data_IF_495074239555
#
_entry.id   IF_495074239555
#
_cell.length_a   1.000
_cell.length_b   1.000
_cell.length_c   1.000
_cell.angle_alpha   90.00
_cell.angle_beta   90.00
_cell.angle_gamma   90.00
#
_symmetry.space_group_name_H-M   'P 1'
#
loop_
_entity.id
_entity.type
_entity.pdbx_description
1 polymer ?
#
# COMPACT_ATOMS: atom_id res chain seq x y z
N UNK A 1 57.92 -9.06 8.47
CA UNK A 1 56.75 -9.97 9.06
C UNK A 1 55.85 -8.69 10.06
N UNK A 2 55.19 -8.14 10.06
CA UNK A 2 54.27 -7.20 11.38
C UNK A 2 54.09 -5.92 11.11
N UNK A 3 53.38 -5.75 9.80
CA UNK A 3 52.47 -4.31 9.77
C UNK A 3 51.34 -4.53 9.10
N UNK A 4 50.89 -5.92 8.10
CA UNK A 4 48.96 -6.06 7.99
C UNK A 4 48.16 -7.12 8.29
N UNK A 5 49.04 -7.52 9.70
CA UNK A 5 47.97 -8.15 10.82
C UNK A 5 46.93 -7.25 11.64
N UNK A 6 47.87 -6.33 12.32
CA UNK A 6 47.00 -5.35 13.18
C UNK A 6 45.66 -4.65 12.28
N UNK A 7 46.02 -4.70 11.37
CA UNK A 7 44.89 -3.94 10.50
C UNK A 7 43.38 -4.68 10.21
N UNK A 8 43.58 -6.20 10.43
CA UNK A 8 42.44 -6.68 10.15
C UNK A 8 41.76 -7.06 11.09
N UNK A 9 42.74 -7.01 12.48
CA UNK A 9 42.31 -7.47 14.06
C UNK A 9 41.13 -5.87 14.33
N UNK A 10 41.02 -4.75 13.95
CA UNK A 10 40.73 -3.69 14.51
C UNK A 10 39.39 -3.64 13.69
N UNK A 11 39.10 -3.95 12.33
CA UNK A 11 37.95 -4.21 11.92
C UNK A 11 37.12 -5.19 12.55
N UNK A 12 37.03 -6.12 13.05
CA UNK A 12 36.57 -7.22 13.55
C UNK A 12 35.97 -6.99 14.95
N UNK A 13 37.10 -5.98 15.55
CA UNK A 13 36.56 -5.38 16.80
C UNK A 13 35.54 -4.24 16.60
N UNK A 14 35.65 -3.52 15.85
CA UNK A 14 34.84 -2.26 14.94
C UNK A 14 33.18 -3.19 15.25
N UNK A 15 33.51 -3.94 14.21
CA UNK A 15 32.01 -4.61 13.45
C UNK A 15 30.92 -4.89 14.85
N UNK A 16 32.11 -5.36 16.01
CA UNK A 16 31.34 -6.39 16.96
C UNK A 16 30.81 -5.12 18.32
N UNK A 17 31.80 -4.09 17.98
CA UNK A 17 31.29 -2.61 18.47
C UNK A 17 29.99 -2.18 18.44
N UNK A 18 30.01 -2.32 16.90
CA UNK A 18 28.97 -1.77 16.27
C UNK A 18 27.57 -2.35 16.36
N UNK A 19 27.85 -3.64 16.13
CA UNK A 19 26.89 -4.56 16.63
C UNK A 19 26.53 -4.67 18.03
N UNK A 20 26.91 -4.36 18.61
CA UNK A 20 26.57 -4.54 20.62
C UNK A 20 25.87 -3.19 20.68
N UNK A 21 26.71 -1.84 19.66
CA UNK A 21 25.92 -0.49 20.42
C UNK A 21 24.54 -0.74 19.57
N UNK A 22 23.91 -1.01 18.40
CA UNK A 22 22.64 -1.19 17.70
C UNK A 22 21.93 -2.37 18.78
N UNK A 23 22.44 -3.24 19.36
CA UNK A 23 21.66 -4.11 20.27
C UNK A 23 21.69 -3.29 21.55
N UNK A 24 21.95 -2.57 22.12
CA UNK A 24 22.20 -1.83 23.60
C UNK A 24 20.62 -0.50 22.85
N UNK A 25 21.53 0.25 21.87
CA UNK A 25 20.52 0.76 21.86
C UNK A 25 18.67 0.27 21.01
N UNK A 26 18.59 -0.76 20.72
CA UNK A 26 17.56 -1.41 20.36
C UNK A 26 16.71 -1.91 22.03
N UNK A 27 17.46 -1.79 22.78
CA UNK A 27 17.28 -2.76 24.26
C UNK A 27 16.11 -1.56 25.12
N UNK A 28 16.82 -0.37 24.88
CA UNK A 28 16.54 1.02 25.47
C UNK A 28 14.87 1.10 25.48
N UNK A 29 14.32 0.95 24.28
CA UNK A 29 13.12 1.60 23.60
C UNK A 29 12.21 0.12 24.53
N UNK A 30 12.72 -1.04 24.27
CA UNK A 30 11.50 -2.27 25.06
C UNK A 30 11.07 -1.79 26.11
N UNK A 31 11.32 -1.09 26.93
CA UNK A 31 11.69 -0.58 28.40
C UNK A 31 10.18 0.00 29.24
N UNK A 32 8.92 0.63 28.06
CA UNK A 32 8.10 1.43 28.96
C UNK A 32 6.88 0.16 28.69
N UNK A 33 7.08 -1.31 29.20
CA UNK A 33 5.60 -1.67 29.03
C UNK A 33 4.90 -1.24 30.12
N UNK A 34 4.02 0.12 29.68
CA UNK A 34 3.06 0.72 30.76
C UNK A 34 1.67 -0.12 31.01
N UNK A 35 1.43 -0.52 31.89
CA UNK A 35 0.51 -1.61 32.53
C UNK A 35 -0.97 -0.48 31.99
N UNK A 36 -1.85 -1.09 30.71
CA UNK A 36 -2.96 -0.55 30.90
C UNK A 36 -4.07 -1.19 31.61
N UNK A 37 -4.50 -0.72 32.30
CA UNK A 37 -6.03 -0.95 33.35
C UNK A 37 -6.81 -0.18 32.97
N UNK A 38 -8.20 -0.28 33.41
CA UNK A 38 -9.30 0.06 32.92
C UNK A 38 -10.41 0.49 34.52
N UNK A 39 -11.50 1.63 34.34
CA UNK A 39 -12.46 2.05 34.98
C UNK A 39 -13.40 1.25 34.74
N UNK A 40 -14.09 0.87 35.79
CA UNK A 40 -15.27 0.11 35.36
C UNK A 40 -16.65 1.29 35.17
N UNK A 41 -17.50 0.53 34.42
CA UNK A 41 -18.58 1.84 33.39
C UNK A 41 -20.15 2.03 35.15
N UNK A 42 -20.25 1.00 35.92
CA UNK A 42 -20.73 1.11 37.36
C UNK A 42 -20.94 2.26 38.08
N UNK A 43 -19.60 2.80 38.19
CA UNK A 43 -19.33 4.10 38.66
C UNK A 43 -18.07 5.24 38.21
N UNK A 44 -18.07 5.44 37.10
CA UNK A 44 -17.80 6.58 36.78
C UNK A 44 -18.00 7.77 36.79
N UNK A 45 -19.01 7.80 36.71
CA UNK A 45 -20.38 8.93 37.27
C UNK A 45 -19.73 9.52 38.36
N UNK A 46 -19.43 9.02 39.48
CA UNK A 46 -18.65 9.28 40.57
C UNK A 46 -17.58 9.16 41.28
N UNK A 47 -16.51 8.53 40.18
CA UNK A 47 -15.25 8.80 40.31
C UNK A 47 -14.86 10.00 39.83
N UNK A 48 -14.64 10.50 41.09
CA UNK A 48 -13.84 11.86 40.40
C UNK A 48 -12.21 12.34 40.58
N UNK A 49 -11.92 12.54 39.07
CA UNK A 49 -10.20 12.21 39.77
C UNK A 49 -9.89 13.79 40.53
N UNK A 50 -8.84 13.30 41.36
CA UNK A 50 -8.42 14.33 42.60
C UNK A 50 -6.90 14.55 42.40
N UNK A 51 -6.51 15.84 42.84
CA UNK A 51 -5.12 16.45 42.70
C UNK A 51 -3.93 15.47 43.98
N UNK A 52 -4.99 15.02 44.90
CA UNK A 52 -4.31 15.04 46.17
C UNK A 52 -5.03 13.48 46.55
N UNK A 53 -4.30 12.26 47.40
CA UNK A 53 -5.17 11.07 47.86
C UNK A 53 -5.90 11.32 48.92
N UNK A 54 -6.42 12.47 49.11
CA UNK A 54 -7.79 12.62 50.28
C UNK A 54 -9.03 12.68 49.60
N UNK A 55 -9.78 12.47 50.52
CA UNK A 55 -11.17 11.68 50.34
C UNK A 55 -12.42 13.40 50.82
N UNK A 56 -11.27 14.41 51.63
CA UNK A 56 -12.21 15.45 51.96
C UNK A 56 -11.57 16.42 50.66
N UNK A 57 -11.11 16.59 49.60
CA UNK A 57 -10.55 17.22 48.65
C UNK A 57 -11.82 17.04 47.79
N UNK A 58 -12.12 18.39 46.81
CA UNK A 58 -13.47 19.05 45.60
C UNK A 58 -12.49 17.98 44.58
N UNK A 59 -13.60 17.64 44.18
CA UNK A 59 -13.91 16.43 42.93
C UNK A 59 -13.22 17.61 41.71
N UNK A 60 -11.85 17.18 40.92
CA UNK A 60 -11.63 18.14 39.83
C UNK A 60 -12.32 17.50 38.23
N UNK A 61 -12.84 16.58 37.81
CA UNK A 61 -13.32 15.76 36.91
C UNK A 61 -13.82 15.06 37.15
N UNK A 62 -14.93 14.32 36.44
CA UNK A 62 -15.76 12.66 36.73
C UNK A 62 -15.32 12.58 35.32
N UNK A 63 -14.72 10.86 36.12
CA UNK A 63 -13.80 9.89 34.79
C UNK A 63 -14.92 9.11 34.03
N UNK A 64 -14.80 8.99 32.87
CA UNK A 64 -15.77 7.97 31.87
C UNK A 64 -14.74 6.40 32.15
N UNK A 65 -15.61 5.62 31.89
CA UNK A 65 -15.18 4.39 31.85
C UNK A 65 -14.55 4.01 30.34
N UNK A 66 -13.06 3.72 30.76
CA UNK A 66 -11.47 3.82 29.73
C UNK A 66 -10.82 3.31 30.13
N UNK A 67 -10.03 2.99 29.14
CA UNK A 67 -8.48 2.86 29.31
C UNK A 67 -7.84 3.59 29.93
N UNK A 68 -7.00 3.60 31.06
CA UNK A 68 -5.83 4.50 31.47
C UNK A 68 -4.48 3.97 32.24
N UNK A 69 -3.96 4.74 32.19
CA UNK A 69 -2.27 4.00 32.14
C UNK A 69 -2.32 4.51 34.22
N UNK A 70 -1.80 3.75 35.03
CA UNK A 70 -1.32 3.76 36.45
C UNK A 70 -0.14 4.06 36.58
N UNK A 71 0.02 5.62 37.35
CA UNK A 71 1.50 5.87 37.06
C UNK A 71 1.75 5.68 38.48
N UNK A 72 1.43 5.57 39.44
CA UNK A 72 1.58 5.37 41.12
C UNK A 72 0.55 5.45 41.62
N UNK A 73 0.69 4.25 42.52
CA UNK A 73 -0.01 3.32 43.98
C UNK A 73 0.62 3.44 45.20
N UNK A 74 -0.41 3.92 45.89
CA UNK A 74 -0.51 4.45 47.36
C UNK A 74 -1.57 3.74 48.03
N UNK A 75 -1.65 2.77 48.90
CA UNK A 75 -2.56 2.12 49.65
C UNK A 75 -3.84 1.97 48.94
N UNK A 76 -4.77 3.00 48.98
CA UNK A 76 -6.15 3.10 48.69
C UNK A 76 -6.25 3.60 47.03
N UNK A 77 -5.54 4.55 47.28
CA UNK A 77 -5.32 5.29 45.98
C UNK A 77 -3.98 5.03 45.07
N UNK A 78 -4.70 5.49 43.56
CA UNK A 78 -3.70 5.23 42.08
C UNK A 78 -3.59 7.14 41.60
N UNK A 79 -2.70 7.38 41.53
CA UNK A 79 -2.47 7.93 40.50
C UNK A 79 -2.24 7.83 38.94
N UNK A 80 -3.17 7.82 38.24
CA UNK A 80 -3.33 7.63 36.95
C UNK A 80 -3.28 8.76 35.44
N UNK A 81 -2.99 8.22 34.81
CA UNK A 81 -3.44 9.14 32.88
C UNK A 81 -4.26 8.77 32.72
N UNK A 82 -5.19 9.41 32.12
CA UNK A 82 -5.99 9.30 31.45
C UNK A 82 -5.85 9.26 29.42
N UNK A 83 -6.59 8.88 28.40
CA UNK A 83 -6.01 8.97 27.55
C UNK A 83 -6.20 10.51 27.10
N UNK A 84 -6.71 11.35 27.58
CA UNK A 84 -6.81 12.75 27.27
C UNK A 84 -5.68 13.69 27.68
N UNK A 85 -4.10 13.08 28.22
CA UNK A 85 -3.32 13.35 28.72
C UNK A 85 -3.49 13.56 30.33
N UNK A 86 -4.49 14.12 30.62
CA UNK A 86 -4.90 14.57 32.60
C UNK A 86 -4.42 13.63 33.24
N UNK A 87 -4.01 13.96 34.07
CA UNK A 87 -3.52 13.30 35.50
C UNK A 87 -4.14 13.23 36.69
N UNK A 88 -4.30 12.01 37.42
CA UNK A 88 -4.57 12.56 39.22
C UNK A 88 -5.37 11.23 39.65
N UNK A 89 -5.52 11.74 41.23
CA UNK A 89 -5.60 10.38 41.65
C UNK A 89 -6.91 9.74 42.04
N UNK A 90 -7.16 8.59 42.46
CA UNK A 90 -8.58 7.61 41.73
C UNK A 90 -8.16 6.01 43.05
N UNK A 91 -9.12 6.11 43.40
CA UNK A 91 -9.74 5.02 44.26
C UNK A 91 -9.12 3.81 43.38
N UNK A 92 -7.72 3.02 43.77
CA UNK A 92 -7.74 1.67 43.66
C UNK A 92 -9.12 0.39 42.86
N UNK A 93 -9.73 0.57 44.35
CA UNK A 93 -10.61 -0.68 43.94
C UNK A 93 -11.44 -0.58 42.85
N UNK A 94 -11.38 0.48 42.13
CA UNK A 94 -12.50 1.32 40.80
C UNK A 94 -11.63 1.11 39.57
N UNK A 95 -9.91 0.37 39.64
CA UNK A 95 -9.38 0.27 38.66
C UNK A 95 -9.01 -1.24 38.66
N UNK A 96 -9.39 -1.57 37.14
CA UNK A 96 -9.18 -3.13 37.10
C UNK A 96 -8.36 -3.62 35.80
N UNK A 97 -7.80 -4.27 35.93
CA UNK A 97 -7.06 -5.10 34.74
C UNK A 97 -8.19 -5.71 33.62
N UNK A 98 -9.19 -5.91 33.71
CA UNK A 98 -9.93 -6.48 32.98
C UNK A 98 -10.80 -5.66 32.56
N UNK A 99 -10.72 -5.61 31.04
CA UNK A 99 -11.39 -4.29 30.29
C UNK A 99 -13.12 -4.50 30.78
N UNK A 100 -13.90 -3.44 30.67
CA UNK A 100 -15.33 -3.02 31.14
C UNK A 100 -15.96 -4.14 29.97
N UNK A 101 -17.34 -4.73 30.34
CA UNK A 101 -18.02 -5.26 28.91
C UNK A 101 -18.79 -4.31 28.08
N UNK A 102 -18.84 -3.29 29.02
CA UNK A 102 -19.57 -2.53 28.18
C UNK A 102 -18.49 -1.34 26.77
N UNK A 103 -17.28 -1.34 27.06
CA UNK A 103 -16.57 -1.25 26.04
C UNK A 103 -16.18 -2.17 25.33
N UNK A 104 -16.00 -3.44 25.79
CA UNK A 104 -16.40 -5.14 24.38
C UNK A 104 -17.31 -5.01 23.82
N UNK A 105 -18.83 -4.83 24.28
CA UNK A 105 -19.89 -4.25 23.52
C UNK A 105 -19.92 -2.93 22.75
N UNK A 106 -19.39 -2.13 23.29
CA UNK A 106 -19.33 -0.97 21.85
C UNK A 106 -17.90 -1.56 20.89
N UNK A 107 -16.90 -2.25 20.69
CA UNK A 107 -16.10 -2.31 19.54
C UNK A 107 -16.72 -3.67 19.39
N UNK A 108 -17.20 -4.52 19.91
CA UNK A 108 -17.90 -5.49 18.88
C UNK A 108 -19.07 -4.95 17.98
N UNK A 109 -19.85 -3.85 18.66
CA UNK A 109 -21.15 -3.38 17.73
C UNK A 109 -20.28 -2.52 16.44
N UNK A 110 -19.16 -1.71 16.56
CA UNK A 110 -18.64 -1.39 15.93
C UNK A 110 -17.75 -1.91 14.50
N UNK A 111 -17.00 -3.23 15.13
CA UNK A 111 -16.88 -4.23 14.51
C UNK A 111 -18.03 -4.52 13.30
N UNK A 112 -18.20 -5.20 13.75
CA UNK A 112 -20.04 -5.62 13.43
C UNK A 112 -20.30 -4.77 12.02
N UNK A 113 -20.71 -3.69 12.40
CA UNK A 113 -21.06 -2.09 11.26
C UNK A 113 -19.98 -2.17 10.16
N UNK A 114 -18.80 -2.53 10.58
CA UNK A 114 -17.79 -2.65 9.46
C UNK A 114 -18.03 -3.96 8.68
N UNK A 115 -18.27 -5.10 9.20
CA UNK A 115 -18.41 -6.18 8.10
C UNK A 115 -19.94 -6.01 7.61
N UNK A 116 -20.72 -5.99 7.95
CA UNK A 116 -22.30 -5.31 7.50
C UNK A 116 -21.43 -4.77 5.89
N UNK A 117 -20.49 -3.76 6.15
CA UNK A 117 -20.50 -2.09 4.98
C UNK A 117 -19.73 -3.07 4.05
N UNK A 118 -18.82 -3.74 4.82
CA UNK A 118 -17.82 -4.65 4.09
C UNK A 118 -18.60 -5.66 3.11
N UNK A 119 -19.42 -6.34 3.93
CA UNK A 119 -19.99 -6.88 3.31
C UNK A 119 -21.36 -6.66 1.95
N UNK A 120 -21.89 -5.64 1.73
CA UNK A 120 -22.46 -4.78 1.07
C UNK A 120 -21.70 -4.44 -0.05
N UNK A 121 -20.69 -4.03 0.30
CA UNK A 121 -19.31 -3.74 -0.97
C UNK A 121 -18.99 -4.71 -1.66
N UNK A 122 -18.50 -6.41 -1.09
CA UNK A 122 -18.67 -7.51 -1.71
C UNK A 122 -19.86 -8.09 -2.68
N UNK A 123 -20.76 -7.49 -2.02
CA UNK A 123 -22.33 -8.06 -3.06
C UNK A 123 -22.08 -7.18 -3.70
N UNK A 124 -21.66 -5.69 -4.03
CA UNK A 124 -21.78 -4.80 -4.93
C UNK A 124 -21.08 -5.06 -5.91
N UNK A 125 -19.77 -5.20 -5.63
CA UNK A 125 -18.68 -5.57 -6.31
C UNK A 125 -18.63 -7.00 -6.99
N UNK A 126 -19.52 -7.97 -6.67
CA UNK A 126 -19.87 -8.97 -7.12
C UNK A 126 -20.85 -9.09 -8.95
N UNK A 127 -21.83 -7.87 -8.33
CA UNK A 127 -22.75 -7.84 -9.81
C UNK A 127 -21.69 -6.62 -10.33
N UNK A 128 -21.18 -6.08 -9.97
CA UNK A 128 -20.58 -4.90 -10.85
C UNK A 128 -19.61 -6.47 -11.77
N UNK A 129 -19.06 -6.46 -11.18
CA UNK A 129 -17.93 -7.94 -11.82
C UNK A 129 -19.35 -8.64 -12.81
N UNK A 130 -20.35 -9.29 -12.65
CA UNK A 130 -21.35 -9.85 -13.50
C UNK A 130 -21.76 -9.04 -14.49
N UNK A 131 -21.74 -7.89 -14.51
CA UNK A 131 -22.25 -6.69 -15.16
C UNK A 131 -21.38 -6.68 -16.35
N UNK A 132 -20.41 -6.39 -15.80
CA UNK A 132 -18.77 -6.04 -17.04
C UNK A 132 -18.52 -6.89 -17.48
N UNK A 133 -18.64 -8.45 -17.47
CA UNK A 133 -18.62 -9.41 -17.81
C UNK A 133 -19.67 -9.78 -18.68
N UNK A 134 -21.09 -10.00 -18.56
CA UNK A 134 -22.08 -9.24 -19.61
C UNK A 134 -21.84 -8.58 -20.82
N UNK A 135 -21.55 -7.33 -20.25
CA UNK A 135 -21.03 -5.76 -20.80
C UNK A 135 -19.96 -6.38 -22.21
N UNK A 136 -18.67 -7.53 -21.19
CA UNK A 136 -17.40 -7.40 -22.34
C UNK A 136 -18.47 -8.83 -23.58
N UNK A 137 -19.15 -9.80 -23.42
CA UNK A 137 -19.78 -10.86 -24.06
C UNK A 137 -20.28 -9.91 -25.02
N UNK A 138 -21.09 -9.06 -24.69
CA UNK A 138 -22.09 -8.17 -25.84
C UNK A 138 -21.08 -7.08 -26.78
N UNK A 139 -20.22 -6.57 -26.00
CA UNK A 139 -19.10 -6.04 -26.89
C UNK A 139 -17.84 -6.84 -27.96
N UNK A 140 -17.71 -7.92 -27.17
CA UNK A 140 -17.07 -9.07 -28.13
C UNK A 140 -18.49 -9.41 -29.17
N UNK A 141 -19.22 -9.63 -29.13
CA UNK A 141 -20.67 -10.13 -30.37
C UNK A 141 -20.45 -9.19 -31.46
N UNK A 142 -20.59 -7.70 -30.64
CA UNK A 142 -20.89 -7.08 -31.21
C UNK A 142 -19.63 -6.45 -32.47
N UNK A 143 -18.70 -6.38 -31.83
CA UNK A 143 -16.71 -6.52 -32.45
C UNK A 143 -17.15 -7.39 -33.80
N UNK A 144 -17.69 -8.56 -33.59
CA UNK A 144 -17.58 -9.84 -35.00
C UNK A 144 -18.89 -9.53 -35.81
N UNK A 145 -19.87 -8.82 -35.27
CA UNK A 145 -20.58 -8.24 -36.47
C UNK A 145 -20.28 -7.39 -37.31
N UNK A 146 -19.30 -6.27 -36.52
CA UNK A 146 -19.16 -5.25 -37.36
C UNK A 146 -17.91 -5.66 -37.90
N UNK A 147 -16.82 -6.72 -38.01
CA UNK A 147 -16.12 -7.14 -38.82
C UNK A 147 -16.34 -7.64 -39.87
N UNK A 148 -18.14 -8.56 -39.63
CA UNK A 148 -18.52 -9.06 -40.47
C UNK A 148 -19.14 -8.07 -41.81
N UNK A 149 -19.92 -7.26 -40.99
CA UNK A 149 -20.12 -5.99 -41.84
C UNK A 149 -18.65 -5.43 -42.98
N UNK A 150 -17.94 -5.15 -42.44
CA UNK A 150 -16.60 -4.85 -42.78
C UNK A 150 -16.37 -5.70 -44.19
N UNK A 151 -16.45 -6.94 -43.65
CA UNK A 151 -16.01 -8.03 -44.87
C UNK A 151 -17.24 -7.87 -45.75
N UNK A 152 -17.88 -8.06 -46.04
CA UNK A 152 -19.40 -7.40 -46.69
C UNK A 152 -18.84 -6.59 -47.62
N UNK A 153 -19.05 -5.16 -46.98
CA UNK A 153 -18.96 -4.32 -47.56
C UNK A 153 -17.38 -4.18 -48.79
N UNK A 154 -16.57 -4.44 -48.05
CA UNK A 154 -15.20 -4.75 -49.19
C UNK A 154 -15.81 -5.69 -49.93
N UNK A 155 -16.43 -6.16 -49.81
CA UNK A 155 -16.60 -7.44 -50.66
C UNK A 155 -17.56 -6.85 -51.95
N UNK A 156 -18.31 -5.90 -51.60
CA UNK A 156 -19.45 -5.45 -52.40
C UNK A 156 -18.58 -4.37 -52.99
N UNK A 157 -17.40 -3.03 -52.76
CA UNK A 157 -16.67 -2.35 -53.11
C UNK A 157 -16.02 -3.26 -54.49
N UNK A 158 -15.11 -4.20 -54.56
CA UNK A 158 -14.53 -5.06 -54.84
C UNK A 158 -15.76 -5.55 -56.00
N UNK A 159 -16.45 -5.94 -56.17
CA UNK A 159 -16.82 -6.39 -56.67
C UNK A 159 -17.86 -5.41 -58.08
N UNK A 160 -18.11 -4.26 -57.45
CA UNK A 160 -18.37 -2.80 -58.25
C UNK A 160 -17.39 -2.00 -58.92
N UNK A 161 -16.13 -2.14 -57.99
CA UNK A 161 -14.74 -1.77 -58.81
C UNK A 161 -14.26 -2.99 -60.25
N UNK A 162 -14.74 -4.31 -60.35
CA UNK A 162 -14.98 -5.16 -61.26
C UNK A 162 -15.86 -4.59 -62.12
N UNK A 163 -16.57 -4.60 -61.81
CA UNK A 163 -18.35 -4.33 -63.03
C UNK A 163 -17.77 -2.76 -63.48
N UNK A 164 -16.91 -1.74 -62.97
CA UNK A 164 -17.07 -0.34 -63.22
C UNK A 164 -15.70 -0.79 -64.54
N UNK A 165 -14.26 -1.52 -63.82
CA UNK A 165 -13.65 -2.05 -64.81
C UNK A 165 -14.10 -2.79 -66.35
N UNK A 166 -15.38 -3.44 -65.66
CA UNK A 166 -16.04 -4.33 -67.10
C UNK A 166 -16.79 -3.15 -68.40
N UNK A 167 -17.21 -2.18 -67.73
CA UNK A 167 -18.20 -1.07 -68.31
C UNK A 167 -17.55 -0.35 -68.89
N UNK A 168 -15.89 -0.15 -68.21
CA UNK A 168 -15.01 0.76 -68.95
C UNK A 168 -14.36 0.10 -70.50
N UNK A 169 -14.37 -1.18 -70.37
CA UNK A 169 -13.93 -2.10 -72.01
C UNK A 169 -15.46 -1.93 -72.97
N UNK A 170 -16.55 -1.56 -72.70
CA UNK A 170 -17.32 -1.55 -73.76
C UNK A 170 -17.86 -0.13 -74.27
N UNK A 171 -17.24 0.66 -73.91
CA UNK A 171 -16.91 2.18 -74.76
C UNK A 171 -16.16 2.43 -76.24
N UNK A 172 -17.24 2.39 -77.55
CA UNK A 172 -15.72 2.60 -78.61
C UNK A 172 -15.32 3.78 -78.19
N UNK A 173 -14.02 4.29 -79.11
CA UNK A 173 -13.04 4.95 -79.22
C UNK A 173 -13.56 6.37 -79.75
N UNK A 174 -13.02 7.21 -78.75
CA UNK A 174 -12.87 8.31 -78.97
C UNK A 174 -11.97 9.44 -78.35
N UNK A 175 -10.91 10.53 -79.02
CA UNK A 175 -10.03 10.71 -78.87
C UNK A 175 -9.39 11.10 -77.40
N UNK A 176 -7.89 10.68 -77.12
CA UNK A 176 -7.23 11.41 -76.05
C UNK A 176 -7.36 12.59 -75.51
N UNK A 177 -7.65 12.97 -73.78
CA UNK A 177 -7.24 13.96 -73.26
C UNK A 177 -6.38 13.82 -72.52
N UNK A 178 -5.49 14.31 -72.18
CA UNK A 178 -4.23 14.30 -71.14
C UNK A 178 -4.41 14.13 -69.18
N UNK A 179 -3.13 13.21 -68.75
CA UNK A 179 -3.74 13.20 -67.69
C UNK A 179 -3.52 14.49 -66.49
N UNK A 180 -4.26 14.56 -65.69
CA UNK A 180 -3.82 15.31 -64.41
C UNK A 180 -3.21 14.65 -63.10
N UNK A 181 -1.77 15.19 -62.92
CA UNK A 181 -1.37 14.63 -61.68
C UNK A 181 -2.07 14.24 -60.38
N UNK A 182 -1.96 13.23 -59.37
CA UNK A 182 -2.18 13.92 -58.42
C UNK A 182 -1.21 12.66 -57.77
N UNK A 183 -0.15 13.47 -57.40
CA UNK A 183 1.45 12.83 -56.59
C UNK A 183 0.62 13.01 -55.27
N UNK A 184 0.66 10.91 -55.08
CA UNK A 184 0.61 10.51 -53.67
C UNK A 184 1.53 11.17 -52.77
N UNK A 185 1.42 11.95 -51.96
CA UNK A 185 2.44 12.27 -50.71
C UNK A 185 2.90 11.09 -50.31
N UNK A 186 3.63 10.60 -50.13
CA UNK A 186 4.13 9.55 -48.84
C UNK A 186 4.34 10.91 -47.28
N UNK A 187 3.13 11.08 -46.64
CA UNK A 187 3.71 11.68 -45.52
C UNK A 187 3.97 10.49 -44.88
N UNK A 188 4.79 9.60 -44.40
CA UNK A 188 5.72 8.79 -43.04
C UNK A 188 4.88 9.53 -42.07
N UNK A 189 4.78 8.99 -40.90
CA UNK A 189 3.81 9.31 -39.88
C UNK A 189 4.72 9.85 -38.53
N UNK A 190 5.42 11.28 -38.98
CA UNK A 190 6.38 11.67 -38.05
C UNK A 190 5.37 12.01 -36.88
N UNK A 191 5.80 11.45 -35.43
CA UNK A 191 5.30 11.32 -34.07
C UNK A 191 4.43 10.65 -33.72
N UNK A 192 4.78 9.65 -32.57
CA UNK A 192 4.21 10.01 -31.40
C UNK A 192 5.91 10.05 -30.79
N UNK A 193 6.75 10.52 -30.92
CA UNK A 193 7.64 10.71 -29.84
C UNK A 193 7.90 11.69 -28.29
N UNK A 194 7.01 12.58 -28.58
CA UNK A 194 6.37 13.67 -27.68
C UNK A 194 5.24 13.29 -27.12
N UNK A 195 4.38 12.48 -27.44
CA UNK A 195 3.40 11.70 -26.85
C UNK A 195 3.66 10.94 -25.63
N UNK A 196 4.63 9.93 -26.48
CA UNK A 196 5.44 8.31 -25.38
C UNK A 196 5.97 9.26 -24.19
N UNK A 197 6.76 10.64 -24.33
CA UNK A 197 7.23 11.12 -23.52
C UNK A 197 6.73 11.35 -22.21
N UNK A 198 5.36 11.86 -22.68
CA UNK A 198 4.51 12.55 -21.96
C UNK A 198 3.52 11.25 -21.25
N UNK A 199 3.05 10.32 -21.54
CA UNK A 199 3.01 9.40 -20.87
C UNK A 199 4.01 8.76 -19.83
N UNK A 200 5.23 8.53 -20.26
CA UNK A 200 6.41 8.47 -19.70
C UNK A 200 6.38 9.53 -17.99
N UNK A 201 6.43 10.62 -18.00
CA UNK A 201 5.85 11.26 -17.32
C UNK A 201 4.74 11.75 -16.40
N UNK A 202 4.03 10.93 -16.90
CA UNK A 202 2.71 10.73 -16.18
C UNK A 202 2.39 9.65 -15.95
N UNK A 203 3.07 9.15 -15.77
CA UNK A 203 3.35 7.79 -14.85
C UNK A 203 4.19 8.24 -13.66
N UNK A 204 3.49 8.72 -12.96
CA UNK A 204 3.63 9.44 -11.43
C UNK A 204 3.81 7.79 -10.58
N UNK A 205 5.07 7.36 -10.52
CA UNK A 205 5.34 6.32 -10.11
C UNK A 205 4.65 5.86 -8.69
N UNK A 206 3.41 4.30 -9.08
CA UNK A 206 2.80 4.42 -8.02
C UNK A 206 3.72 4.14 -6.65
N UNK A 207 3.53 4.50 -5.35
CA UNK A 207 3.71 4.42 -4.24
C UNK A 207 4.19 2.69 -4.22
N UNK A 208 3.50 1.92 -4.82
CA UNK A 208 4.54 0.32 -4.96
C UNK A 208 5.47 0.10 -5.84
N UNK A 209 5.48 0.89 -6.59
CA UNK A 209 6.56 0.55 -7.72
C UNK A 209 8.15 1.52 -6.79
N UNK A 210 7.62 2.52 -6.27
CA UNK A 210 9.14 3.29 -5.16
C UNK A 210 8.72 1.94 -4.71
N UNK A 211 8.64 1.73 -3.78
CA UNK A 211 8.74 0.42 -2.73
C UNK A 211 9.59 -0.91 -3.42
N UNK A 212 8.85 -1.21 -4.93
CA UNK A 212 9.81 -2.49 -5.52
C UNK A 212 11.12 -2.12 -6.05
N UNK A 213 11.58 -0.68 -6.64
CA UNK A 213 12.50 -0.18 -6.66
C UNK A 213 13.60 -0.18 -5.58
N UNK A 214 12.89 0.40 -4.53
CA UNK A 214 14.05 0.21 -3.33
C UNK A 214 14.62 -0.87 -2.59
N UNK A 215 13.01 -2.06 -2.63
CA UNK A 215 13.76 -3.17 -2.42
C UNK A 215 14.74 -4.37 -3.53
N UNK A 216 14.67 -3.73 -4.49
CA UNK A 216 15.66 -4.33 -5.50
C UNK A 216 16.99 -3.88 -5.25
N UNK A 217 17.08 -2.16 -4.78
CA UNK A 217 18.35 -1.93 -4.51
C UNK A 217 18.93 -2.77 -3.31
N UNK A 218 17.80 -2.68 -2.14
CA UNK A 218 18.52 -3.59 -0.90
C UNK A 218 19.34 -4.65 -1.43
N UNK A 219 18.77 -5.99 -2.24
CA UNK A 219 18.77 -6.91 -2.85
C UNK A 219 20.41 -7.04 -3.73
N UNK A 220 20.55 -5.94 -4.12
CA UNK A 220 22.09 -5.90 -5.19
C UNK A 220 23.05 -5.29 -4.34
N UNK A 221 22.67 -4.21 -3.45
CA UNK A 221 23.53 -3.97 -1.79
C UNK A 221 23.89 -5.21 -1.25
N UNK A 222 23.18 -5.82 -0.84
CA UNK A 222 23.26 -7.29 0.01
C UNK A 222 24.18 -8.63 -0.85
N UNK A 223 23.58 -8.51 -2.23
CA UNK A 223 24.58 -9.37 -2.78
C UNK A 223 26.07 -9.04 -3.16
N UNK A 224 25.97 -7.51 -3.43
CA UNK A 224 27.03 -6.77 -3.18
C UNK A 224 28.30 -7.33 -2.35
N UNK A 225 27.61 -7.27 -1.15
CA UNK A 225 28.33 -7.14 0.52
C UNK A 225 28.56 -8.68 0.63
N UNK A 226 28.01 -9.50 0.03
CA UNK A 226 28.00 -11.00 0.56
C UNK A 226 29.03 -11.54 -0.43
N UNK A 227 29.14 -10.86 -1.53
CA UNK A 227 29.75 -11.66 -3.04
C UNK A 227 31.41 -11.38 -2.27
N UNK A 228 31.26 -9.98 -1.69
CA UNK A 228 32.68 -9.88 -1.17
C UNK A 228 32.89 -10.42 0.20
N UNK A 229 32.48 -10.89 1.09
CA UNK A 229 32.99 -11.96 2.23
C UNK A 229 32.83 -13.12 1.93
N UNK A 230 32.63 -13.82 0.51
CA UNK A 230 33.26 -15.39 0.22
C UNK A 230 34.65 -15.52 0.05
N UNK A 231 35.45 -14.56 0.13
CA UNK A 231 36.98 -14.09 -0.48
C UNK A 231 37.67 -15.18 0.94
N UNK A 232 38.36 -16.19 0.96
CA UNK A 232 39.21 -17.11 1.26
C UNK A 232 38.91 -17.54 2.96
N UNK A 233 38.59 -18.75 2.32
CA UNK A 233 39.21 -19.95 3.09
C UNK A 233 40.08 -20.63 2.36
N UNK A 234 41.38 -20.19 3.36
CA UNK A 234 42.63 -20.76 3.45
C UNK A 234 42.92 -22.32 3.73
N UNK A 235 42.51 -23.18 2.68
CA UNK A 235 42.84 -24.71 3.40
C UNK A 235 44.42 -24.85 3.94
N UNK A 236 44.41 -24.96 5.26
CA UNK A 236 45.76 -25.44 6.20
C UNK A 236 45.98 -26.99 5.42
N UNK A 237 47.13 -26.73 4.38
CA UNK A 237 48.00 -27.55 4.33
C UNK A 237 49.19 -28.07 5.16
N UNK A 238 48.65 -29.63 5.89
CA UNK A 238 49.87 -30.14 6.83
C UNK A 238 50.92 -30.70 6.09
N UNK A 239 52.16 -30.20 6.57
CA UNK A 239 53.32 -30.78 6.57
C UNK A 239 54.34 -30.12 7.70
#
# INVERSE_FOLDING_TARGET
>A
MGRDEYLRIGDCRMRWFVFIGVCLCLSVAAGHAEETMYIHDSISHELGLREEPDSTKKVSDIIEAGPVEVLKKEDKWSYIRLSTGKEGWVLSRYIKSKKPISLELKEMKESRKKYDKFSEQIAALNEEIKRLKADNEKLASESVEKLKKIKELSSSQTTLEKELAEAQKVKPPGPASPPPKNEVKNEAPNKPKADLLEIFKNLEMNEMIKGALIGVGILLVGYLMGSISRGSKRRSSYF
#
